data_IF_996654211528
#
_entry.id   IF_996654211528
#
_cell.length_a   1.000
_cell.length_b   1.000
_cell.length_c   1.000
_cell.angle_alpha   90.00
_cell.angle_beta   90.00
_cell.angle_gamma   90.00
#
_symmetry.space_group_name_H-M   'P 1'
#
loop_
_entity.id
_entity.type
_entity.pdbx_description
1 polymer ?
#
# COMPACT_ATOMS: atom_id res chain seq x y z
N UNK A 1 1.58 -10.36 -24.00
CA UNK A 1 1.29 -8.87 -23.89
C UNK A 1 -0.29 -8.38 -24.42
N UNK A 2 -1.04 -7.28 -23.18
CA UNK A 2 -2.28 -7.31 -23.71
C UNK A 2 -2.32 -5.94 -23.77
N UNK A 3 -3.70 -5.26 -24.41
CA UNK A 3 -4.12 -4.29 -24.66
C UNK A 3 -3.95 -2.42 -24.46
N UNK A 4 -4.22 -3.61 -22.80
CA UNK A 4 -4.70 -1.96 -21.81
C UNK A 4 -4.66 -2.40 -20.67
N UNK A 5 -4.32 -1.88 -19.66
CA UNK A 5 -4.21 -1.75 -17.84
C UNK A 5 -5.55 -2.68 -17.84
N UNK A 6 -6.77 -2.56 -17.85
CA UNK A 6 -7.76 -2.79 -17.64
C UNK A 6 -7.46 -4.57 -18.29
N UNK A 7 -7.33 -4.62 -19.03
CA UNK A 7 -7.20 -6.16 -20.04
C UNK A 7 -5.66 -6.60 -18.72
N UNK A 8 -5.23 -5.74 -18.70
CA UNK A 8 -3.72 -6.92 -17.54
C UNK A 8 -4.52 -6.84 -16.22
N UNK A 9 -5.24 -6.06 -15.93
CA UNK A 9 -5.46 -6.64 -14.35
C UNK A 9 -6.41 -7.80 -14.52
N UNK A 10 -7.55 -7.52 -15.49
CA UNK A 10 -8.33 -8.64 -15.96
C UNK A 10 -7.54 -10.24 -15.67
N UNK A 11 -6.13 -10.20 -16.74
CA UNK A 11 -5.27 -11.08 -16.55
C UNK A 11 -5.26 -11.83 -15.20
N UNK A 12 -4.70 -10.79 -14.29
CA UNK A 12 -4.02 -10.91 -13.27
C UNK A 12 -5.01 -11.81 -12.16
N UNK A 13 -6.25 -11.23 -12.14
CA UNK A 13 -7.50 -11.49 -11.46
C UNK A 13 -7.82 -12.95 -12.33
N UNK A 14 -7.37 -13.46 -13.66
CA UNK A 14 -8.15 -14.94 -13.92
C UNK A 14 -6.76 -15.90 -13.33
N UNK A 15 -5.41 -15.15 -13.42
CA UNK A 15 -4.56 -16.32 -12.73
C UNK A 15 -4.41 -16.43 -11.54
N UNK A 16 -4.94 -15.44 -10.39
CA UNK A 16 -5.04 -15.69 -8.94
C UNK A 16 -6.26 -16.55 -8.94
N UNK A 17 -7.50 -16.07 -9.75
CA UNK A 17 -8.28 -17.05 -9.42
C UNK A 17 -7.88 -18.75 -9.97
N UNK A 18 -7.29 -18.96 -10.84
CA UNK A 18 -6.83 -20.50 -11.36
C UNK A 18 -5.71 -20.65 -10.22
N UNK A 19 -5.09 -20.29 -9.04
CA UNK A 19 -4.53 -20.43 -8.09
C UNK A 19 -2.84 -20.15 -7.96
N UNK A 20 -2.86 -19.39 -8.78
CA UNK A 20 -1.03 -18.44 -9.28
C UNK A 20 -1.12 -17.06 -8.67
N UNK A 21 0.00 -17.01 -8.25
CA UNK A 21 0.37 -15.62 -7.72
C UNK A 21 0.72 -14.81 -9.22
N UNK A 22 -0.32 -13.77 -8.74
CA UNK A 22 -0.36 -12.37 -9.57
C UNK A 22 0.42 -11.45 -9.33
N UNK A 23 1.28 -10.84 -9.81
CA UNK A 23 1.89 -9.16 -9.67
C UNK A 23 1.69 -8.41 -11.14
N UNK A 24 1.53 -7.41 -11.16
CA UNK A 24 1.71 -5.86 -12.23
C UNK A 24 1.81 -4.99 -11.59
N UNK A 25 2.25 -4.19 -12.57
CA UNK A 25 2.96 -1.78 -12.64
C UNK A 25 1.84 -2.10 -13.13
N UNK A 26 1.63 -0.51 -12.63
CA UNK A 26 1.07 0.49 -13.06
C UNK A 26 1.41 2.03 -12.70
N UNK A 27 0.55 2.97 -12.94
CA UNK A 27 0.96 4.18 -13.04
C UNK A 27 -0.20 5.26 -13.70
N UNK A 28 -0.11 6.33 -12.61
CA UNK A 28 -1.01 7.22 -13.42
C UNK A 28 -2.45 6.75 -14.15
N UNK A 29 -2.96 7.22 -15.48
CA UNK A 29 -4.16 6.89 -15.85
C UNK A 29 -4.11 5.71 -16.27
N UNK A 30 -3.33 4.95 -16.33
CA UNK A 30 -3.24 3.41 -16.28
C UNK A 30 -4.29 2.65 -14.92
N UNK A 31 -3.65 3.12 -13.64
CA UNK A 31 -4.38 2.59 -12.80
C UNK A 31 -5.55 3.41 -12.82
N UNK A 32 -6.12 4.36 -12.90
CA UNK A 32 -7.39 4.94 -13.53
C UNK A 32 -7.92 3.62 -14.27
N UNK A 33 -7.45 3.38 -15.31
CA UNK A 33 -7.99 2.62 -16.50
C UNK A 33 -8.49 1.37 -16.15
N UNK A 34 -7.62 0.95 -14.91
CA UNK A 34 -7.71 -0.56 -14.55
C UNK A 34 -8.94 -0.44 -13.26
N UNK A 35 -9.87 0.81 -12.61
CA UNK A 35 -10.64 0.84 -11.55
C UNK A 35 -11.44 -0.21 -11.43
N UNK A 36 -12.41 -0.33 -12.55
CA UNK A 36 -13.44 -1.41 -12.62
C UNK A 36 -12.73 -2.62 -12.00
N UNK A 37 -12.04 -2.96 -12.45
CA UNK A 37 -11.02 -4.61 -11.99
C UNK A 37 -10.08 -4.44 -11.04
N UNK A 38 -10.13 -3.62 -10.32
CA UNK A 38 -9.66 -3.34 -8.99
C UNK A 38 -10.44 -3.47 -7.95
N UNK A 39 -12.02 -3.66 -8.22
CA UNK A 39 -13.20 -3.60 -7.46
C UNK A 39 -13.83 -4.65 -7.67
N UNK A 40 -13.04 -5.45 -8.54
CA UNK A 40 -13.46 -7.19 -9.11
C UNK A 40 -12.33 -8.08 -8.19
N UNK A 41 -11.36 -7.70 -8.10
CA UNK A 41 -9.97 -8.61 -7.85
C UNK A 41 -10.72 -8.09 -5.86
N UNK A 42 -10.89 -6.85 -5.27
CA UNK A 42 -10.68 -6.82 -4.06
C UNK A 42 -12.22 -7.78 -3.37
N UNK A 43 -12.79 -7.74 -4.13
CA UNK A 43 -14.68 -8.46 -4.00
C UNK A 43 -14.58 -10.08 -4.36
N UNK A 44 -13.86 -10.30 -5.04
CA UNK A 44 -13.32 -12.05 -4.91
C UNK A 44 -11.88 -12.09 -4.30
N UNK A 45 -11.62 -11.65 -3.25
CA UNK A 45 -10.58 -11.92 -2.33
C UNK A 45 -9.00 -12.44 -3.14
N UNK A 46 -9.06 -11.43 -4.43
CA UNK A 46 -7.85 -12.10 -4.67
C UNK A 46 -6.22 -11.45 -4.14
N UNK A 47 -5.54 -11.87 -3.68
CA UNK A 47 -4.43 -11.28 -3.20
C UNK A 47 -3.56 -11.13 -4.26
N UNK A 48 -4.00 -10.08 -5.07
CA UNK A 48 -2.67 -9.66 -5.95
C UNK A 48 -2.06 -8.91 -5.61
N UNK A 49 -0.92 -8.48 -5.92
CA UNK A 49 0.46 -7.26 -5.68
C UNK A 49 0.29 -6.46 -7.03
N UNK A 50 0.26 -4.94 -6.66
CA UNK A 50 0.25 -4.25 -7.99
C UNK A 50 1.64 -3.26 -7.16
N UNK A 51 2.27 -2.91 -8.31
CA UNK A 51 3.31 -2.02 -7.80
C UNK A 51 2.76 -0.81 -8.34
N UNK A 52 3.10 0.40 -8.29
CA UNK A 52 2.00 1.61 -8.49
C UNK A 52 3.21 2.72 -8.31
N UNK A 53 3.40 3.05 -9.45
CA UNK A 53 4.51 4.45 -9.39
C UNK A 53 3.35 5.65 -9.43
N UNK A 54 3.45 6.40 -7.89
CA UNK A 54 2.07 7.54 -8.35
C UNK A 54 3.01 8.80 -8.78
N UNK A 55 1.74 9.12 -9.65
CA UNK A 55 1.70 9.93 -10.85
C UNK A 55 0.64 11.15 -11.18
N UNK A 56 0.49 12.44 -11.18
CA UNK A 56 -0.75 12.73 -11.41
C UNK A 56 -1.43 12.32 -13.09
N UNK A 57 -2.36 12.54 -12.76
CA UNK A 57 -3.49 12.09 -13.86
C UNK A 57 -3.45 13.28 -14.73
N UNK A 58 -3.84 12.85 -16.10
CA UNK A 58 -3.43 13.70 -17.23
C UNK A 58 -4.86 15.09 -17.37
N UNK A 59 -4.78 15.97 -17.63
CA UNK A 59 -5.36 17.02 -17.84
C UNK A 59 -5.06 18.10 -16.98
N UNK A 60 -3.82 18.96 -17.45
CA UNK A 60 -2.76 18.15 -18.44
C UNK A 60 -1.85 17.01 -17.94
N UNK A 61 -1.08 16.47 -18.64
CA UNK A 61 -0.30 15.03 -18.51
C UNK A 61 0.95 16.09 -17.51
N UNK A 62 1.47 15.27 -16.47
CA UNK A 62 2.48 15.73 -15.80
C UNK A 62 3.40 14.26 -15.16
N UNK A 63 4.63 14.54 -15.68
CA UNK A 63 5.16 12.86 -15.25
C UNK A 63 5.85 12.65 -13.42
N UNK A 64 5.48 14.11 -12.73
CA UNK A 64 6.15 14.36 -11.42
C UNK A 64 5.03 13.67 -10.57
N UNK A 65 5.87 13.00 -9.42
CA UNK A 65 4.96 11.92 -8.71
C UNK A 65 3.71 13.55 -7.67
N UNK A 66 2.79 12.60 -7.92
CA UNK A 66 1.51 12.92 -7.34
C UNK A 66 0.91 11.67 -6.98
N UNK A 67 0.12 12.10 -5.84
CA UNK A 67 -0.88 10.66 -5.65
C UNK A 67 -2.32 10.82 -5.76
N UNK A 68 -2.93 11.92 -6.54
CA UNK A 68 -4.16 11.65 -7.11
C UNK A 68 -4.33 10.37 -7.79
N UNK A 69 -3.48 9.66 -8.51
CA UNK A 69 -4.03 8.28 -9.17
C UNK A 69 -4.37 7.25 -7.86
N UNK A 70 -3.76 6.94 -7.04
CA UNK A 70 -3.71 6.40 -6.03
C UNK A 70 -4.71 6.15 -4.96
N UNK A 71 -4.98 7.56 -5.01
CA UNK A 71 -5.98 8.56 -3.94
C UNK A 71 -7.33 8.38 -4.67
N UNK A 72 -7.34 8.26 -5.91
CA UNK A 72 -8.95 8.11 -7.35
C UNK A 72 -9.04 7.08 -6.55
N UNK A 73 -8.27 5.73 -6.38
CA UNK A 73 -9.07 3.98 -5.87
C UNK A 73 -8.35 4.08 -4.35
N UNK A 74 -8.50 5.06 -3.49
CA UNK A 74 -8.28 4.68 -2.06
C UNK A 74 -9.80 3.63 -1.92
N UNK A 75 -10.37 3.41 -1.94
CA UNK A 75 -12.00 2.70 -1.57
C UNK A 75 -12.32 1.74 -2.28
N UNK A 76 -11.64 1.49 -3.58
CA UNK A 76 -11.40 0.30 -4.16
C UNK A 76 -11.43 -1.45 -3.58
N UNK A 77 -10.98 -1.63 -2.20
CA UNK A 77 -10.70 -1.98 -1.20
C UNK A 77 -9.46 -2.94 -0.97
N UNK A 78 -8.55 -2.35 -1.85
CA UNK A 78 -6.87 -3.08 -1.80
C UNK A 78 -6.71 -2.56 -0.64
N UNK A 79 -5.44 -3.05 0.01
CA UNK A 79 -4.33 -2.53 1.04
C UNK A 79 -3.47 -1.91 0.36
N UNK A 80 -3.12 -0.73 0.84
CA UNK A 80 -1.98 0.11 0.23
C UNK A 80 -0.55 0.76 1.39
N UNK A 81 0.40 0.33 0.86
CA UNK A 81 1.66 0.45 1.61
C UNK A 81 2.24 1.64 0.55
N UNK A 82 3.01 2.80 1.19
CA UNK A 82 3.51 4.03 0.68
C UNK A 82 5.24 4.03 1.00
N UNK A 83 5.83 4.09 -0.03
CA UNK A 83 7.06 3.84 0.28
C UNK A 83 8.31 5.15 0.34
N UNK A 84 8.72 5.46 1.05
CA UNK A 84 9.40 7.02 1.31
C UNK A 84 11.27 6.56 0.70
N UNK A 85 11.13 5.49 0.22
CA UNK A 85 12.88 5.69 -0.52
C UNK A 85 12.92 4.19 -1.22
N UNK A 86 13.34 3.67 -1.94
CA UNK A 86 13.77 3.06 -2.99
C UNK A 86 13.91 1.57 -2.21
N UNK A 87 14.81 1.31 -0.86
CA UNK A 87 14.79 0.39 -0.36
C UNK A 87 13.64 0.07 0.53
N UNK A 88 12.41 1.14 0.92
CA UNK A 88 11.51 0.69 1.71
C UNK A 88 10.21 0.05 0.63
N UNK A 89 10.26 0.49 -0.84
CA UNK A 89 9.69 0.08 -2.05
C UNK A 89 9.83 -1.35 -1.99
N UNK A 90 11.36 -1.68 -2.35
CA UNK A 90 11.98 -3.18 -2.42
C UNK A 90 11.58 -4.07 -1.07
N UNK A 91 11.91 -3.48 0.00
CA UNK A 91 11.34 -4.24 1.25
C UNK A 91 9.68 -4.53 1.50
N UNK A 92 9.11 -3.77 1.00
CA UNK A 92 7.15 -3.13 0.98
C UNK A 92 6.85 -4.32 -0.44
N UNK A 93 7.66 -4.87 -1.44
CA UNK A 93 7.26 -5.91 -2.61
C UNK A 93 7.60 -7.01 -1.80
N UNK A 94 8.42 -7.66 -0.92
CA UNK A 94 8.68 -8.84 -0.35
C UNK A 94 7.76 -9.17 0.34
N UNK A 95 7.11 -8.11 1.50
CA UNK A 95 5.92 -8.44 2.57
C UNK A 95 4.94 -7.95 2.02
N UNK A 96 4.52 -7.64 0.54
CA UNK A 96 2.99 -7.64 0.54
C UNK A 96 2.93 -8.61 -0.21
N UNK A 97 3.15 -9.65 -0.89
CA UNK A 97 3.19 -10.89 -0.94
C UNK A 97 2.28 -11.44 0.16
N UNK A 98 3.03 -11.74 1.49
CA UNK A 98 2.91 -12.66 2.65
C UNK A 98 1.72 -11.74 3.06
N UNK A 99 1.40 -10.72 3.37
CA UNK A 99 0.24 -9.92 3.44
C UNK A 99 -0.93 -9.65 2.64
N UNK A 100 -0.92 -10.02 1.79
CA UNK A 100 -2.36 -10.40 0.96
C UNK A 100 -2.55 -11.65 0.79
N UNK A 101 -1.82 -12.02 0.73
CA UNK A 101 -2.11 -14.02 0.63
C UNK A 101 -2.68 -14.39 2.39
N UNK A 102 -2.50 -13.43 3.42
CA UNK A 102 -2.69 -14.23 4.55
C UNK A 102 -4.21 -13.65 4.81
N UNK A 103 -4.79 -12.43 4.36
CA UNK A 103 -6.22 -12.16 4.44
C UNK A 103 -7.00 -11.73 2.96
N UNK A 104 -6.43 -12.74 2.24
CA UNK A 104 -7.13 -12.57 0.87
C UNK A 104 -7.53 -11.41 0.44
N UNK A 105 -6.95 -10.33 0.45
CA UNK A 105 -6.78 -8.90 0.27
C UNK A 105 -5.75 -8.66 -1.45
N UNK A 106 -6.30 -8.03 -2.27
CA UNK A 106 -5.18 -7.54 -3.10
C UNK A 106 -4.30 -6.29 -2.40
N UNK A 107 -3.29 -5.70 -2.75
CA UNK A 107 -1.96 -5.02 -2.37
C UNK A 107 -1.30 -3.80 -3.24
N UNK A 108 -1.06 -2.74 -2.92
CA UNK A 108 -0.36 -2.12 -3.63
C UNK A 108 0.53 -1.63 -2.80
N UNK A 109 1.68 -1.60 -3.58
CA UNK A 109 2.82 -0.82 -3.09
C UNK A 109 3.29 0.48 -4.09
N UNK A 110 2.92 1.31 -3.44
CA UNK A 110 3.04 2.98 -4.01
C UNK A 110 4.33 3.74 -3.63
N UNK A 111 4.80 3.77 -4.73
CA UNK A 111 6.24 4.57 -4.60
C UNK A 111 5.96 5.91 -5.22
N UNK A 112 6.64 6.95 -5.42
CA UNK A 112 6.36 8.04 -5.53
C UNK A 112 7.27 8.20 -7.30
N UNK A 113 6.56 8.53 -8.17
CA UNK A 113 6.81 8.61 -9.72
C UNK A 113 7.82 9.58 -9.99
N UNK A 114 8.97 9.46 -10.29
CA UNK A 114 10.40 10.15 -10.85
C UNK A 114 10.90 10.55 -9.90
N UNK A 115 10.46 10.52 -8.48
CA UNK A 115 11.40 10.77 -7.28
C UNK A 115 11.74 9.41 -6.90
N UNK A 116 11.21 8.72 -6.83
CA UNK A 116 11.76 7.30 -5.63
C UNK A 116 11.42 6.51 -7.24
N UNK A 117 11.03 6.10 -7.94
CA UNK A 117 10.91 5.55 -9.50
C UNK A 117 12.29 5.62 -10.54
N UNK A 118 12.64 6.93 -10.21
CA UNK A 118 13.89 7.55 -11.41
C UNK A 118 15.18 7.52 -10.49
N UNK A 119 15.40 7.88 -9.51
CA UNK A 119 16.38 7.52 -8.28
C UNK A 119 17.11 6.37 -8.66
N UNK A 120 18.63 7.22 -8.24
CA UNK A 120 19.81 5.94 -8.02
C UNK A 120 20.01 5.87 -7.03
N UNK A 121 19.48 4.65 -5.91
CA UNK A 121 19.77 4.50 -4.52
C UNK A 121 20.43 3.60 -4.61
N UNK A 122 21.07 3.18 -3.06
CA UNK A 122 22.53 1.84 -3.10
C UNK A 122 20.93 1.36 -2.22
N UNK A 123 20.61 -0.03 -2.61
CA UNK A 123 19.90 -1.32 -1.92
C UNK A 123 20.47 -2.15 -1.41
N UNK A 124 19.86 -2.71 -0.28
CA UNK A 124 20.41 -3.60 0.56
C UNK A 124 19.65 -4.87 -0.32
N UNK A 125 19.95 -6.03 -1.09
CA UNK A 125 18.89 -6.98 -1.63
C UNK A 125 19.00 -8.12 -0.72
N UNK A 126 17.96 -8.74 -0.27
CA UNK A 126 17.55 -10.07 0.35
C UNK A 126 17.98 -11.29 -0.05
N UNK A 127 18.94 -12.04 0.63
CA UNK A 127 19.47 -13.28 -0.56
C UNK A 127 18.27 -14.09 -0.44
N UNK A 128 18.02 -14.66 -1.99
CA UNK A 128 17.54 -15.62 -3.12
C UNK A 128 16.52 -16.86 -1.92
N UNK A 129 17.49 -17.05 -1.09
CA UNK A 129 17.11 -18.65 -0.30
C UNK A 129 16.10 -18.02 0.93
N UNK A 130 16.72 -16.85 1.54
CA UNK A 130 15.48 -16.31 2.80
C UNK A 130 14.61 -15.41 2.24
N UNK A 131 14.36 -14.61 0.86
CA UNK A 131 12.98 -14.45 0.26
C UNK A 131 12.28 -15.38 0.07
N UNK A 132 12.47 -16.75 -0.68
CA UNK A 132 11.28 -18.00 -1.14
C UNK A 132 11.07 -18.11 0.58
N UNK A 133 12.57 -18.50 1.51
CA UNK A 133 11.42 -18.62 2.75
C UNK A 133 10.59 -18.08 3.54
N UNK A 134 11.10 -16.86 3.79
CA UNK A 134 9.90 -15.58 3.91
C UNK A 134 8.76 -15.64 3.55
N UNK A 135 9.01 -14.79 2.11
CA UNK A 135 7.38 -15.36 1.01
C UNK A 135 6.64 -16.84 1.18
N UNK A 136 7.29 -18.07 1.08
CA UNK A 136 6.94 -19.25 1.30
C UNK A 136 6.07 -19.65 -0.35
N UNK A 137 5.47 -20.63 0.14
CA UNK A 137 4.68 -21.45 -0.77
C UNK A 137 3.10 -20.75 -0.98
N UNK A 138 2.92 -20.51 -2.08
CA UNK A 138 1.54 -19.68 -2.27
C UNK A 138 0.14 -21.13 -2.05
N UNK A 139 -0.64 -20.75 -1.12
CA UNK A 139 -1.51 -21.91 -1.04
C UNK A 139 -2.88 -21.02 -0.70
N UNK A 140 -3.65 -21.01 -2.20
CA UNK A 140 -4.59 -20.44 -2.08
C UNK A 140 -5.71 -21.12 -1.52
N UNK A 141 -6.32 -20.15 -1.23
CA UNK A 141 -7.64 -20.32 -0.15
C UNK A 141 -8.97 -20.91 -1.18
N UNK A 142 -8.93 -20.86 -2.09
CA UNK A 142 -9.81 -21.59 -3.31
C UNK A 142 -9.00 -20.96 -4.46
N UNK A 143 -9.30 -22.22 -6.05
CA UNK A 143 -8.58 -22.43 -6.90
C UNK A 143 -9.66 -22.61 -7.77
N UNK A 144 -9.61 -22.07 -9.39
CA UNK A 144 -10.75 -23.04 -10.38
C UNK A 144 -10.08 -23.85 -10.48
N UNK A 145 -8.76 -23.85 -10.70
CA UNK A 145 -8.32 -25.27 -11.16
C UNK A 145 -7.95 -26.39 -10.50
N UNK A 146 -8.92 -26.44 -9.27
CA UNK A 146 -8.58 -27.58 -8.16
C UNK A 146 -9.95 -28.77 -8.17
N UNK A 147 -9.03 -29.98 -8.65
CA UNK A 147 -10.25 -31.21 -9.04
C UNK A 147 -10.57 -31.54 -7.51
N UNK A 148 -11.83 -31.82 -8.19
CA UNK A 148 -12.80 -32.13 -7.12
C UNK A 148 -13.44 -31.02 -6.00
N UNK A 149 -12.51 -29.95 -5.65
CA UNK A 149 -13.30 -28.96 -5.10
C UNK A 149 -14.04 -27.76 -6.17
N UNK A 150 -15.18 -28.28 -6.83
CA UNK A 150 -15.77 -27.13 -7.73
C UNK A 150 -16.11 -25.75 -7.08
N UNK A 151 -15.61 -24.90 -7.63
CA UNK A 151 -16.07 -23.13 -7.23
C UNK A 151 -16.22 -22.33 -8.48
N UNK A 152 -17.18 -21.10 -8.08
CA UNK A 152 -16.89 -20.20 -8.87
C UNK A 152 -16.33 -19.18 -8.26
N UNK A 153 -15.90 -18.23 -9.14
CA UNK A 153 -15.67 -16.47 -8.71
C UNK A 153 -16.25 -15.50 -9.52
N UNK A 154 -16.75 -14.32 -8.81
CA UNK A 154 -17.12 -13.33 -9.48
C UNK A 154 -18.57 -13.60 -9.28
N UNK A 155 -19.15 -14.40 -8.41
CA UNK A 155 -20.64 -14.82 -8.03
C UNK A 155 -21.43 -14.01 -8.31
N UNK A 156 -22.60 -13.94 -8.79
CA UNK A 156 -23.72 -12.94 -8.79
C UNK A 156 -24.42 -13.16 -7.37
N UNK A 157 -24.35 -11.92 -6.10
CA UNK A 157 -24.90 -11.46 -5.34
C UNK A 157 -26.35 -10.87 -5.30
N UNK A 158 -27.17 -11.89 -4.96
CA UNK A 158 -28.58 -11.54 -5.01
C UNK A 158 -28.60 -10.15 -3.30
N UNK A 159 -29.73 -9.60 -3.25
CA UNK A 159 -29.39 -8.41 -1.90
C UNK A 159 -29.21 -8.67 -0.81
N UNK A 160 -29.64 -10.56 -0.86
CA UNK A 160 -29.86 -11.19 0.50
C UNK A 160 -28.43 -11.38 0.77
N UNK A 161 -27.56 -11.79 0.21
CA UNK A 161 -26.25 -12.32 0.47
C UNK A 161 -25.05 -11.23 0.27
N UNK A 162 -25.56 -10.03 -0.51
CA UNK A 162 -24.10 -8.82 -0.93
C UNK A 162 -23.32 -8.13 0.64
N UNK A 163 -24.40 -7.91 1.44
CA UNK A 163 -24.13 -7.36 2.73
C UNK A 163 -23.07 -7.92 3.50
N UNK A 164 -23.25 -9.44 3.89
CA UNK A 164 -22.41 -10.24 4.08
C UNK A 164 -20.80 -10.69 3.36
N UNK A 165 -20.80 -10.39 2.10
CA UNK A 165 -19.88 -10.63 1.14
C UNK A 165 -18.90 -8.96 1.38
N UNK A 166 -19.26 -7.98 1.46
CA UNK A 166 -19.04 -7.12 1.96
C UNK A 166 -18.30 -7.13 3.18
N UNK A 167 -18.94 -7.35 4.18
CA UNK A 167 -19.06 -7.30 5.73
C UNK A 167 -17.51 -8.18 5.73
N UNK A 168 -17.42 -9.33 5.12
CA UNK A 168 -16.11 -10.31 4.86
C UNK A 168 -14.83 -9.27 5.00
N UNK A 169 -15.26 -8.76 3.34
CA UNK A 169 -13.76 -8.31 2.82
C UNK A 169 -13.77 -6.70 3.69
N UNK A 170 -14.66 -6.29 4.37
CA UNK A 170 -14.36 -5.08 5.33
C UNK A 170 -13.57 -5.65 6.76
N UNK A 171 -13.93 -6.70 6.94
CA UNK A 171 -13.29 -7.11 8.55
C UNK A 171 -11.50 -8.00 7.43
N UNK A 172 -11.72 -8.19 7.05
CA UNK A 172 -10.18 -8.74 6.37
C UNK A 172 -9.45 -6.91 6.23
N UNK A 173 -9.61 -6.22 5.76
CA UNK A 173 -9.14 -5.05 6.36
C UNK A 173 -8.60 -4.48 7.74
N UNK A 174 -9.83 -4.76 8.63
CA UNK A 174 -9.59 -4.59 9.72
C UNK A 174 -8.48 -5.54 10.12
N UNK A 175 -8.56 -6.60 10.05
CA UNK A 175 -8.01 -7.79 10.27
C UNK A 175 -6.42 -7.90 9.70
N UNK A 176 -5.81 -7.06 8.43
CA UNK A 176 -4.59 -6.76 7.90
C UNK A 176 -3.84 -5.75 8.79
N UNK A 177 -4.07 -4.81 9.93
CA UNK A 177 -3.41 -4.15 10.69
C UNK A 177 -2.46 -4.97 11.23
N UNK A 178 -2.75 -6.12 11.91
CA UNK A 178 -2.34 -6.80 12.46
C UNK A 178 -1.28 -7.77 11.86
N UNK A 179 -1.35 -8.49 10.53
CA UNK A 179 -0.82 -8.95 9.67
C UNK A 179 0.20 -8.45 9.47
N UNK A 180 -0.02 -6.73 9.36
CA UNK A 180 1.18 -6.22 8.37
C UNK A 180 1.95 -5.27 10.11
N UNK A 181 1.66 -5.81 10.50
CA UNK A 181 2.56 -5.53 12.13
C UNK A 181 3.50 -6.35 12.43
N UNK A 182 2.82 -7.50 12.13
CA UNK A 182 3.45 -9.34 12.52
C UNK A 182 4.58 -9.46 11.28
N UNK A 183 4.14 -8.63 9.95
CA UNK A 183 4.65 -9.47 9.05
C UNK A 183 6.07 -8.70 9.05
N UNK A 184 6.06 -6.97 9.18
CA UNK A 184 6.89 -5.94 9.32
C UNK A 184 7.93 -6.39 10.20
N UNK A 185 7.27 -7.01 11.23
CA UNK A 185 8.64 -7.58 12.48
C UNK A 185 9.11 -8.72 12.39
N UNK A 186 8.46 -10.01 11.83
CA UNK A 186 9.07 -11.09 11.43
C UNK A 186 10.82 -10.50 10.33
N UNK A 187 10.41 -9.59 9.45
CA UNK A 187 11.02 -8.85 8.04
C UNK A 187 11.98 -8.54 8.78
N UNK A 188 11.84 -7.51 9.64
CA UNK A 188 12.77 -6.94 10.71
C UNK A 188 14.11 -7.90 11.42
N UNK A 189 13.53 -9.19 11.84
CA UNK A 189 14.43 -10.03 12.45
C UNK A 189 14.89 -10.93 11.29
N UNK A 190 14.51 -10.77 10.04
CA UNK A 190 15.19 -11.25 8.65
C UNK A 190 16.41 -10.78 8.36
N UNK A 191 16.46 -9.05 8.20
CA UNK A 191 16.71 -8.33 7.64
C UNK A 191 17.67 -6.84 8.41
N UNK A 192 17.23 -6.94 10.03
CA UNK A 192 17.41 -5.73 10.39
C UNK A 192 16.33 -4.18 10.34
N UNK A 193 15.57 -4.42 9.26
CA UNK A 193 15.02 -3.32 9.06
C UNK A 193 13.25 -3.82 9.64
N UNK A 194 12.79 -3.12 10.16
CA UNK A 194 11.44 -3.47 11.34
C UNK A 194 10.47 -2.44 10.51
N UNK A 195 9.45 -3.31 9.77
CA UNK A 195 8.51 -2.01 9.31
C UNK A 195 7.04 -2.14 10.36
N UNK A 196 6.50 -0.65 10.75
CA UNK A 196 5.00 -0.78 11.35
C UNK A 196 4.12 -0.21 10.00
N UNK A 197 3.19 0.50 10.71
CA UNK A 197 1.89 0.85 10.19
C UNK A 197 2.16 2.76 9.89
N UNK A 198 3.26 3.12 10.80
CA UNK A 198 3.32 4.38 11.05
C UNK A 198 5.29 4.21 11.03
N UNK A 199 5.33 5.11 11.03
CA UNK A 199 6.97 5.19 11.33
C UNK A 199 7.20 6.64 11.89
N UNK A 200 7.78 7.37 13.16
CA UNK A 200 7.89 8.40 14.18
C UNK A 200 9.52 8.50 13.57
N UNK A 201 8.94 9.53 13.44
CA UNK A 201 10.71 10.94 13.72
C UNK A 201 10.88 11.79 14.58
N UNK A 202 11.52 11.51 15.69
CA UNK A 202 11.97 12.89 16.66
C UNK A 202 10.76 13.31 17.32
N UNK A 203 9.40 12.50 18.03
CA UNK A 203 8.33 12.90 18.62
C UNK A 203 8.49 12.57 20.18
N UNK A 204 9.41 11.98 20.46
CA UNK A 204 9.28 11.84 21.93
C UNK A 204 8.79 13.00 22.86
N UNK A 205 9.43 14.36 22.19
CA UNK A 205 9.46 15.50 23.09
C UNK A 205 8.90 16.53 22.02
N UNK A 206 8.26 16.30 20.90
CA UNK A 206 7.94 17.14 19.65
C UNK A 206 6.54 18.03 20.60
N UNK A 207 6.64 18.84 20.25
CA UNK A 207 5.51 20.18 20.80
C UNK A 207 4.98 20.53 19.39
N UNK A 208 5.65 20.28 18.15
CA UNK A 208 4.70 20.15 16.58
C UNK A 208 5.17 19.00 15.89
N UNK A 209 4.36 18.77 14.79
CA UNK A 209 4.51 17.58 13.99
C UNK A 209 4.00 17.81 12.73
N UNK A 210 4.46 16.97 11.71
CA UNK A 210 4.23 16.84 10.56
C UNK A 210 3.27 15.52 10.12
N UNK A 211 2.33 15.51 9.56
CA UNK A 211 1.68 13.30 9.15
C UNK A 211 2.28 13.68 8.00
N UNK A 212 2.67 12.78 7.20
CA UNK A 212 3.16 13.09 6.14
C UNK A 212 3.33 11.56 5.44
N UNK A 213 3.12 11.66 4.03
CA UNK A 213 3.53 10.14 3.31
C UNK A 213 3.90 10.26 2.20
N UNK A 214 4.51 8.89 1.46
CA UNK A 214 5.44 8.67 0.02
C UNK A 214 7.09 9.62 0.76
N UNK A 215 7.97 9.91 -0.38
CA UNK A 215 9.15 10.32 -0.45
C UNK A 215 9.67 11.80 0.60
N UNK A 216 8.65 12.65 0.52
CA UNK A 216 8.42 13.67 0.62
C UNK A 216 8.90 14.14 2.62
N UNK A 217 8.53 12.44 3.48
CA UNK A 217 9.04 12.36 4.30
C UNK A 217 10.64 12.44 4.64
N UNK A 218 11.98 11.68 3.90
CA UNK A 218 13.10 11.96 3.81
C UNK A 218 13.30 13.56 3.89
N UNK A 219 12.66 14.36 2.65
CA UNK A 219 12.81 15.85 3.00
C UNK A 219 12.49 16.26 3.37
N UNK A 220 11.32 16.30 4.27
CA UNK A 220 10.96 16.99 5.87
C UNK A 220 11.97 15.99 6.94
N UNK A 221 12.45 14.86 7.42
CA UNK A 221 13.65 14.79 8.51
C UNK A 221 14.81 15.77 7.62
N UNK A 222 15.34 16.17 6.55
CA UNK A 222 16.50 17.11 6.60
C UNK A 222 15.81 18.86 7.56
N UNK A 223 14.91 19.13 6.99
CA UNK A 223 13.76 20.20 7.93
C UNK A 223 13.77 19.89 9.20
N UNK A 224 13.45 19.03 9.58
CA UNK A 224 13.10 18.71 11.20
C UNK A 224 14.63 18.59 11.79
N UNK A 225 15.62 17.99 11.54
CA UNK A 225 16.99 18.12 11.67
C UNK A 225 17.31 19.50 11.98
N UNK A 226 17.62 20.21 10.98
CA UNK A 226 17.99 21.42 10.92
C UNK A 226 17.18 22.62 11.95
N UNK A 227 15.69 22.33 12.08
CA UNK A 227 15.03 23.17 13.11
C UNK A 227 15.09 22.19 14.34
N UNK A 228 15.10 21.51 14.76
CA UNK A 228 15.63 20.71 16.24
C UNK A 228 17.00 20.85 16.37
N UNK A 229 18.27 21.55 15.65
CA UNK A 229 19.55 22.45 15.95
C UNK A 229 19.42 23.74 15.99
N UNK A 230 18.31 24.17 15.67
CA UNK A 230 17.62 25.63 16.15
C UNK A 230 16.99 25.62 17.99
N UNK A 231 16.61 24.51 18.18
CA UNK A 231 16.30 23.91 19.89
C UNK A 231 14.36 24.17 19.50
N UNK A 232 14.04 23.70 18.67
CA UNK A 232 12.89 23.38 17.92
C UNK A 232 12.11 22.25 18.72
N UNK A 233 11.19 21.60 19.03
CA UNK A 233 10.86 20.82 19.22
C UNK A 233 9.93 20.31 18.09
N UNK A 234 10.27 20.09 17.45
CA UNK A 234 9.52 19.54 16.30
C UNK A 234 9.47 17.97 15.44
N UNK A 235 8.54 16.78 15.35
CA UNK A 235 8.80 15.91 14.72
C UNK A 235 7.60 15.11 13.57
N UNK A 236 7.94 14.15 12.99
CA UNK A 236 7.13 13.79 11.48
C UNK A 236 6.80 12.37 12.33
N UNK A 237 5.33 12.06 11.91
CA UNK A 237 4.53 10.69 11.77
C UNK A 237 4.68 10.72 10.10
N UNK A 238 5.44 9.58 9.70
CA UNK A 238 5.42 9.07 8.27
C UNK A 238 3.97 8.00 8.45
N UNK A 239 3.40 8.13 7.36
CA UNK A 239 2.00 6.77 7.35
C UNK A 239 2.90 6.49 6.12
N UNK A 240 3.03 4.96 6.92
CA UNK A 240 3.43 3.84 5.92
C UNK A 240 2.03 2.83 5.07
N UNK A 241 1.06 2.87 6.12
CA UNK A 241 -0.31 2.21 5.60
C UNK A 241 -1.15 3.23 5.55
N UNK A 242 -1.50 3.06 4.49
CA UNK A 242 -2.44 4.22 4.04
C UNK A 242 -4.21 3.25 3.63
N UNK A 243 -3.83 2.06 3.56
CA UNK A 243 -5.03 0.85 3.75
C UNK A 243 -4.29 -0.12 4.18
N UNK A 244 -5.06 -0.57 5.38
CA UNK A 244 -6.02 0.44 6.86
C UNK A 244 -5.49 1.21 7.18
N UNK A 245 -5.97 2.14 7.24
CA UNK A 245 -5.48 3.07 7.96
C UNK A 245 -5.26 3.39 9.17
N UNK A 246 -4.24 3.87 9.80
CA UNK A 246 -3.73 3.65 11.34
C UNK A 246 -4.04 4.73 12.39
N UNK A 247 -5.42 5.22 12.44
CA UNK A 247 -5.97 6.41 12.93
C UNK A 247 -5.48 6.33 14.37
N UNK A 248 -5.34 5.20 15.07
CA UNK A 248 -4.93 4.79 16.54
C UNK A 248 -3.67 5.14 16.68
N UNK A 249 -2.77 4.67 15.79
CA UNK A 249 -1.35 4.83 15.92
C UNK A 249 -1.03 6.10 15.68
N UNK A 250 -1.58 6.62 14.75
CA UNK A 250 -1.41 8.21 14.91
C UNK A 250 -1.78 9.28 15.82
N UNK A 251 -3.07 8.83 16.23
CA UNK A 251 -3.63 9.57 17.24
C UNK A 251 -2.83 9.41 18.85
N UNK A 252 -2.41 8.05 19.11
CA UNK A 252 -1.34 7.87 19.79
C UNK A 252 -0.13 9.04 19.82
N UNK A 253 0.72 8.46 18.81
CA UNK A 253 1.44 9.45 18.31
C UNK A 253 1.44 11.04 18.65
N UNK A 254 0.17 11.76 18.25
CA UNK A 254 0.02 13.17 18.76
C UNK A 254 -0.26 13.50 19.81
N UNK A 255 -0.66 12.64 20.79
CA UNK A 255 -1.57 12.72 21.97
C UNK A 255 -0.79 14.09 22.61
N UNK A 256 0.56 14.34 22.76
CA UNK A 256 1.21 15.24 23.77
C UNK A 256 1.71 16.36 22.60
N UNK A 257 1.40 16.60 21.30
CA UNK A 257 1.38 17.56 20.68
C UNK A 257 0.59 18.93 20.31
N UNK A 258 1.15 19.75 20.43
CA UNK A 258 0.18 21.23 20.58
C UNK A 258 -0.68 21.58 19.22
N UNK A 259 0.09 21.39 17.89
CA UNK A 259 0.08 21.40 16.27
C UNK A 259 0.58 20.50 16.19
N UNK A 260 -0.27 19.96 14.59
CA UNK A 260 0.35 19.29 13.52
C UNK A 260 -0.36 19.85 12.24
N UNK A 261 0.24 19.82 11.34
CA UNK A 261 -0.18 19.85 9.71
C UNK A 261 0.11 18.21 9.24
N UNK A 262 -1.37 18.36 7.90
CA UNK A 262 -0.68 16.97 7.58
C UNK A 262 -0.78 17.39 5.83
N UNK A 263 0.01 16.84 5.23
CA UNK A 263 1.00 16.69 4.11
C UNK A 263 0.78 15.97 3.25
N UNK A 264 0.32 15.95 1.94
CA UNK A 264 0.14 14.30 0.84
C UNK A 264 0.64 15.87 -0.25
N UNK A 265 0.87 14.69 -1.79
CA UNK A 265 0.95 15.16 -2.89
C UNK A 265 -0.63 14.96 -3.59
N UNK A 266 -1.56 15.02 -3.33
CA UNK A 266 -2.79 14.72 -3.67
C UNK A 266 -4.05 16.06 -3.65
N UNK A 267 -4.75 16.99 -4.11
CA UNK A 267 -5.10 17.71 -4.35
C UNK A 267 -7.06 17.36 -4.46
N UNK A 268 -7.94 17.43 -4.18
CA UNK A 268 -9.60 16.77 -3.69
C UNK A 268 -10.39 17.70 -4.16
N UNK A 269 -10.71 17.87 -5.62
CA UNK A 269 -11.39 18.83 -6.38
C UNK A 269 -12.50 19.18 -5.86
N UNK A 270 -13.29 18.72 -5.05
CA UNK A 270 -14.72 18.84 -4.70
C UNK A 270 -14.67 18.91 -3.46
N UNK A 271 -13.23 18.73 -2.20
CA UNK A 271 -13.28 19.06 -0.87
C UNK A 271 -12.81 20.54 -0.45
N UNK A 272 -13.46 21.60 0.46
CA UNK A 272 -13.10 22.37 0.54
C UNK A 272 -11.94 22.16 1.83
N UNK A 273 -10.58 22.27 1.28
CA UNK A 273 -9.50 22.38 2.05
C UNK A 273 -8.69 20.90 1.80
N UNK A 274 -8.75 20.88 0.43
CA UNK A 274 -8.02 19.69 -0.07
C UNK A 274 -8.62 17.87 0.18
#
# INVERSE_FOLDING_TARGET
>A
AVESEHSAMSTCIGAEAAGCRAISATSSCGLCYMTEMLYVAASDRLPITLAVSCRALSGPININNDHSDAMGVRDAGWLMLFAETNQEAYDNYLQAMRIAEAVSLPIMVCQDGFITSHAIENIELVETEKVKEFVGEYKPAHALLKPGEPMAVGAYATPVYYMEAKRQQAQAMMDAKDVIRKVGKEFGEMTGRTYGLIETYMMDDAEEAIVIIGSSAGTAKEAINELRAQGKKVGQIKVRSFRPFPAEEIAEALKNVKAFAAMDKDDSFNAHCG
#
